data_IF_431767077612
#
_entry.id   IF_431767077612
#
_cell.length_a   1.000
_cell.length_b   1.000
_cell.length_c   1.000
_cell.angle_alpha   90.00
_cell.angle_beta   90.00
_cell.angle_gamma   90.00
#
_symmetry.space_group_name_H-M   'P 1'
#
loop_
_entity.id
_entity.type
_entity.pdbx_description
1 polymer ?
#
# COMPACT_ATOMS: atom_id res chain seq x y z
N UNK A 1 11.71 20.54 -20.36
CA UNK A 1 10.93 19.43 -20.83
C UNK A 1 10.35 18.88 -19.77
N UNK A 2 11.54 18.60 -18.40
CA UNK A 2 11.16 17.00 -17.74
C UNK A 2 9.53 17.59 -16.82
N UNK A 3 9.35 19.00 -17.02
CA UNK A 3 7.98 19.62 -15.88
C UNK A 3 6.69 18.72 -16.36
N UNK A 4 6.58 19.34 -17.78
CA UNK A 4 5.70 18.66 -18.37
C UNK A 4 4.96 16.98 -18.80
N UNK A 5 6.21 16.25 -18.38
CA UNK A 5 5.92 14.86 -18.77
C UNK A 5 5.69 14.15 -17.94
N UNK A 6 5.80 14.64 -16.70
CA UNK A 6 5.46 14.17 -15.20
C UNK A 6 3.94 14.57 -14.99
N UNK A 7 3.51 15.49 -15.56
CA UNK A 7 2.02 16.11 -15.49
C UNK A 7 1.49 15.44 -16.79
N UNK A 8 2.17 15.03 -17.50
CA UNK A 8 0.98 14.02 -18.63
C UNK A 8 1.19 12.81 -17.89
N UNK A 9 1.83 12.05 -17.16
CA UNK A 9 1.85 10.96 -16.95
C UNK A 9 0.80 10.59 -15.52
N UNK A 10 0.20 11.26 -14.86
CA UNK A 10 -0.87 10.97 -14.02
C UNK A 10 -1.99 11.04 -15.30
N UNK A 11 -2.42 11.78 -16.28
CA UNK A 11 -3.48 12.14 -16.87
C UNK A 11 -3.42 10.98 -18.10
N UNK A 12 -2.12 10.39 -18.07
CA UNK A 12 -2.13 9.06 -19.09
C UNK A 12 -2.23 7.91 -18.21
N UNK A 13 -2.01 7.88 -16.65
CA UNK A 13 -2.27 6.99 -16.08
C UNK A 13 -3.96 6.22 -16.41
N UNK A 14 -4.81 7.74 -15.78
CA UNK A 14 -6.27 7.80 -15.76
C UNK A 14 -6.75 7.34 -17.29
N UNK A 15 -6.12 8.15 -18.31
CA UNK A 15 -6.60 7.37 -19.47
C UNK A 15 -6.58 6.03 -19.91
N UNK A 16 -5.07 5.44 -19.47
CA UNK A 16 -4.93 4.01 -20.11
C UNK A 16 -5.54 2.91 -18.46
N UNK A 17 -5.71 3.64 -17.79
CA UNK A 17 -7.15 2.66 -16.66
C UNK A 17 -8.51 3.04 -17.79
N UNK A 18 -8.99 3.97 -17.88
CA UNK A 18 -10.34 4.45 -18.77
C UNK A 18 -10.21 3.29 -19.71
N UNK A 19 -10.01 3.85 -21.15
CA UNK A 19 -9.68 3.92 -22.68
C UNK A 19 -8.81 2.94 -22.73
N UNK A 20 -7.74 2.08 -22.05
CA UNK A 20 -6.94 1.08 -22.45
C UNK A 20 -7.38 -0.20 -22.13
N UNK A 21 -8.12 -0.36 -20.98
CA UNK A 21 -8.11 -1.65 -19.96
C UNK A 21 -9.40 -1.59 -19.90
N UNK A 22 -10.53 -0.71 -20.17
CA UNK A 22 -12.05 -1.06 -19.92
C UNK A 22 -11.87 -0.56 -18.30
N UNK A 23 -11.71 -0.11 -17.65
CA UNK A 23 -11.74 -0.42 -16.10
C UNK A 23 -11.62 0.74 -15.29
N UNK A 24 -12.47 1.26 -14.51
CA UNK A 24 -13.01 2.39 -13.80
C UNK A 24 -11.77 2.33 -12.56
N UNK A 25 -11.11 3.90 -12.32
CA UNK A 25 -10.49 4.36 -11.37
C UNK A 25 -11.20 4.28 -9.92
N UNK A 26 -10.63 3.10 -9.22
CA UNK A 26 -11.39 3.14 -7.97
C UNK A 26 -11.48 4.20 -6.94
N UNK A 27 -10.14 5.01 -6.55
CA UNK A 27 -10.20 5.93 -5.97
C UNK A 27 -10.98 7.23 -5.61
N UNK A 28 -11.54 7.23 -7.45
CA UNK A 28 -12.21 8.65 -7.45
C UNK A 28 -13.53 8.72 -7.27
N UNK A 29 -13.99 9.33 -5.72
CA UNK A 29 -15.57 9.46 -5.62
C UNK A 29 -15.53 8.46 -3.89
N UNK A 30 -14.35 8.12 -3.86
CA UNK A 30 -14.25 7.34 -2.30
C UNK A 30 -14.13 7.92 -1.64
N UNK A 31 -14.89 8.27 -0.19
CA UNK A 31 -14.80 9.00 0.80
C UNK A 31 -14.78 10.40 0.08
N UNK A 32 -15.09 10.91 -1.03
CA UNK A 32 -14.73 12.33 -1.19
C UNK A 32 -13.41 12.68 -1.78
N UNK A 33 -12.50 11.37 -1.91
CA UNK A 33 -11.25 11.49 -2.56
C UNK A 33 -11.02 11.55 -4.15
N UNK A 34 -10.14 12.69 -4.51
CA UNK A 34 -10.43 13.64 -5.83
C UNK A 34 -9.21 12.99 -7.23
N UNK A 35 -9.05 12.03 -6.72
CA UNK A 35 -7.56 11.59 -7.77
C UNK A 35 -7.71 10.29 -8.19
N UNK A 36 -7.43 9.79 -9.04
CA UNK A 36 -7.69 8.54 -9.55
C UNK A 36 -6.34 7.66 -9.01
N UNK A 37 -5.32 7.66 -8.52
CA UNK A 37 -4.00 7.32 -7.65
C UNK A 37 -3.67 7.93 -6.45
N UNK A 38 -3.07 6.96 -5.40
CA UNK A 38 -2.68 7.71 -4.06
C UNK A 38 -1.20 7.23 -4.60
N UNK A 39 -0.44 9.20 -4.05
CA UNK A 39 1.08 9.03 -4.57
C UNK A 39 1.43 9.48 -3.06
N UNK A 40 1.82 8.97 -2.39
CA UNK A 40 2.97 9.28 -0.95
C UNK A 40 4.31 9.15 -1.31
N UNK A 41 4.53 10.32 -0.82
CA UNK A 41 6.43 10.89 -0.80
C UNK A 41 6.56 11.15 0.18
N UNK A 42 7.88 10.00 0.88
CA UNK A 42 8.56 10.24 2.40
C UNK A 42 7.94 10.16 3.22
N UNK A 43 7.43 10.97 3.95
CA UNK A 43 6.99 11.08 5.25
C UNK A 43 5.43 10.68 4.79
N UNK A 44 5.00 11.00 4.20
CA UNK A 44 3.10 10.55 3.79
C UNK A 44 3.68 9.29 3.82
N UNK A 45 3.08 8.48 5.15
CA UNK A 45 2.00 7.05 4.84
C UNK A 45 1.72 6.33 3.57
N UNK A 46 0.53 7.06 3.64
CA UNK A 46 -0.55 6.84 2.66
C UNK A 46 -1.28 7.58 2.21
N UNK A 47 -2.37 7.45 1.67
CA UNK A 47 -3.55 8.35 0.82
C UNK A 47 -3.01 9.35 0.42
N UNK A 48 -1.25 9.76 -0.07
CA UNK A 48 -1.39 10.92 -0.40
C UNK A 48 -1.65 11.29 -1.52
N UNK A 49 -2.58 12.69 -1.90
CA UNK A 49 -2.74 13.44 -3.14
C UNK A 49 -1.87 13.78 -4.01
N UNK A 50 -1.79 13.23 -5.18
CA UNK A 50 -0.85 13.76 -6.15
C UNK A 50 -1.27 15.35 -6.25
N UNK A 51 0.11 15.91 -6.42
CA UNK A 51 -0.27 17.40 -6.49
C UNK A 51 0.93 17.65 -7.56
N UNK A 52 0.76 18.74 -8.04
CA UNK A 52 1.79 19.12 -9.41
C UNK A 52 2.72 20.28 -8.98
N UNK A 53 2.47 20.68 -7.80
CA UNK A 53 3.83 21.17 -6.66
C UNK A 53 4.97 20.66 -6.45
N UNK A 54 4.13 18.92 -5.94
CA UNK A 54 5.84 18.18 -6.00
C UNK A 54 6.02 17.78 -6.96
N UNK A 55 7.32 18.21 -6.98
CA UNK A 55 8.40 17.83 -7.88
C UNK A 55 9.38 16.77 -6.87
N UNK A 56 9.42 15.58 -7.82
CA UNK A 56 10.14 14.56 -7.48
C UNK A 56 11.60 14.91 -7.29
N UNK A 57 12.89 14.49 -6.06
CA UNK A 57 13.92 14.60 -6.33
C UNK A 57 14.78 13.67 -5.78
N UNK A 58 16.23 13.70 -6.34
CA UNK A 58 16.70 12.43 -6.00
C UNK A 58 16.69 12.30 -4.81
N UNK A 59 16.67 11.06 -3.92
CA UNK A 59 16.65 10.62 -2.80
C UNK A 59 15.27 10.38 -2.06
N UNK A 60 14.37 10.59 -2.94
CA UNK A 60 12.96 10.61 -1.95
C UNK A 60 12.42 9.20 -2.32
N UNK A 61 11.39 8.27 -1.77
CA UNK A 61 10.95 7.15 -1.69
C UNK A 61 9.32 7.57 -1.94
N UNK A 62 8.67 6.81 -3.08
CA UNK A 62 7.31 6.87 -3.22
C UNK A 62 6.47 5.78 -3.18
N UNK A 63 5.49 6.02 -2.92
CA UNK A 63 4.83 4.79 -3.01
C UNK A 63 3.68 5.33 -4.04
N UNK A 64 3.07 4.60 -4.68
CA UNK A 64 2.12 4.61 -5.84
C UNK A 64 1.35 3.16 -5.45
N UNK A 65 0.13 4.08 -5.12
CA UNK A 65 -0.97 3.12 -5.13
C UNK A 65 -2.61 3.11 -5.78
N UNK A 66 -2.50 1.99 -6.57
CA UNK A 66 -3.67 2.07 -7.89
C UNK A 66 -4.97 0.80 -7.54
N UNK A 67 -6.00 1.42 -7.28
CA UNK A 67 -7.08 0.77 -7.30
C UNK A 67 -8.04 0.87 -8.24
N UNK A 68 -8.57 -0.14 -8.84
CA UNK A 68 -9.10 -0.19 -10.20
C UNK A 68 -10.58 -1.05 -9.83
N UNK A 69 -12.07 -0.65 -10.77
CA UNK A 69 -13.00 -1.68 -10.88
C UNK A 69 -12.93 -1.79 -12.19
N UNK A 70 -13.09 -3.58 -12.76
CA UNK A 70 -13.21 -3.75 -13.36
C UNK A 70 -14.43 -5.02 -13.35
N UNK A 71 -14.66 -4.78 -14.34
CA UNK A 71 -16.09 -6.21 -14.58
C UNK A 71 -17.01 -6.07 -13.06
N UNK A 72 -17.20 -5.00 -12.53
CA UNK A 72 -17.56 -5.23 -10.85
C UNK A 72 -16.75 -5.51 -10.07
N UNK A 73 -15.40 -6.17 -9.97
CA UNK A 73 -14.91 -6.55 -9.37
C UNK A 73 -13.20 -5.18 -8.96
N UNK A 74 -13.36 -5.08 -7.56
CA UNK A 74 -11.94 -4.66 -7.73
C UNK A 74 -11.14 -5.05 -7.25
N UNK A 75 -9.95 -4.39 -7.48
CA UNK A 75 -8.23 -4.97 -7.76
C UNK A 75 -7.54 -3.63 -7.31
N UNK A 76 -6.51 -3.80 -6.66
CA UNK A 76 -6.05 -3.06 -5.42
C UNK A 76 -4.21 -3.54 -5.36
N UNK A 77 -3.48 -2.25 -5.75
CA UNK A 77 -2.33 -2.64 -5.50
C UNK A 77 -1.05 -1.15 -5.45
N UNK A 78 0.33 -1.60 -4.35
CA UNK A 78 0.46 -0.61 -4.62
C UNK A 78 2.35 -1.12 -4.63
N UNK A 79 3.15 -0.13 -4.93
CA UNK A 79 4.46 -0.56 -5.00
C UNK A 79 5.57 0.92 -4.83
N UNK A 80 6.52 0.43 -3.99
CA UNK A 80 7.38 1.83 -3.72
C UNK A 80 8.31 1.73 -5.13
N UNK A 81 8.93 3.02 -5.43
CA UNK A 81 9.78 3.41 -6.10
C UNK A 81 10.75 4.40 -5.33
N UNK A 82 12.11 4.20 -5.79
CA UNK A 82 13.52 4.89 -5.54
C UNK A 82 13.33 5.96 -6.28
N UNK A 83 13.47 7.23 -6.10
CA UNK A 83 14.29 8.17 -6.98
C UNK A 83 15.42 8.52 -6.90
N UNK A 84 16.04 8.49 -8.19
CA UNK A 84 17.71 8.29 -7.79
C UNK A 84 18.47 7.48 -7.11
N UNK A 85 19.58 8.19 -6.87
CA UNK A 85 20.16 7.93 -5.62
C UNK A 85 19.59 7.98 -4.43
N UNK A 86 19.13 7.15 -3.52
CA UNK A 86 18.44 6.82 -2.09
C UNK A 86 19.46 7.06 -0.87
N UNK A 87 19.16 7.65 0.32
CA UNK A 87 19.85 7.12 1.16
C UNK A 87 19.84 5.49 1.84
N UNK A 88 20.98 4.86 2.46
CA UNK A 88 20.76 3.53 2.50
C UNK A 88 19.55 3.35 3.84
N UNK A 89 19.04 4.84 4.86
CA UNK A 89 17.97 3.79 5.10
C UNK A 89 16.49 3.83 4.57
N UNK A 90 16.29 4.78 3.91
CA UNK A 90 15.61 4.59 3.16
C UNK A 90 15.18 3.18 2.25
N UNK A 91 16.40 2.60 1.41
CA UNK A 91 16.57 1.47 0.62
C UNK A 91 16.31 0.23 1.85
N UNK A 92 16.87 0.50 2.75
CA UNK A 92 16.63 -0.49 4.28
C UNK A 92 15.24 -0.46 4.06
N UNK A 93 14.54 0.53 4.37
CA UNK A 93 12.97 0.31 4.82
C UNK A 93 12.36 -0.01 3.73
N UNK A 94 12.22 0.18 2.19
CA UNK A 94 11.30 0.09 1.68
C UNK A 94 11.77 -1.89 1.00
N UNK A 95 12.95 -2.26 1.30
CA UNK A 95 13.44 -3.91 1.39
C UNK A 95 13.11 -4.35 2.40
N UNK A 96 13.29 -3.94 3.17
CA UNK A 96 12.43 -4.83 4.93
C UNK A 96 10.83 -4.65 4.49
N UNK A 97 10.29 -4.11 4.49
CA UNK A 97 8.59 -3.99 4.06
C UNK A 97 8.75 -4.96 2.87
N UNK A 98 9.16 -4.48 1.69
CA UNK A 98 8.60 -5.66 0.79
C UNK A 98 8.96 -7.05 1.26
N UNK A 99 9.96 -7.42 2.26
CA UNK A 99 10.40 -8.86 2.85
C UNK A 99 8.92 -9.30 3.69
N UNK A 100 8.85 -8.25 4.38
CA UNK A 100 7.29 -8.28 5.25
C UNK A 100 6.57 -9.13 3.96
N UNK A 101 6.25 -8.05 3.11
CA UNK A 101 4.74 -8.80 2.34
C UNK A 101 5.06 -10.31 1.62
N UNK A 102 6.32 -10.37 1.44
CA UNK A 102 6.42 -11.77 0.84
C UNK A 102 6.87 -12.65 1.96
N UNK A 103 6.83 -12.45 3.13
CA UNK A 103 7.00 -13.72 4.16
C UNK A 103 5.63 -14.07 4.68
N UNK A 104 4.71 -12.39 4.80
CA UNK A 104 2.95 -12.89 4.83
C UNK A 104 2.27 -13.55 3.80
N UNK A 105 2.81 -13.47 2.51
CA UNK A 105 2.54 -14.07 1.37
C UNK A 105 2.77 -16.24 1.77
N UNK A 106 4.35 -16.16 2.04
CA UNK A 106 4.26 -17.25 2.16
C UNK A 106 3.78 -17.91 3.21
N UNK A 107 3.28 -17.48 3.82
CA UNK A 107 2.58 -18.31 5.10
C UNK A 107 0.61 -18.51 5.30
N UNK A 108 0.06 -17.92 3.77
CA UNK A 108 -1.33 -17.68 3.81
C UNK A 108 -1.38 -19.30 2.89
N UNK A 109 -2.41 -19.83 3.77
CA UNK A 109 -2.57 -21.27 3.36
C UNK A 109 -4.34 -21.35 4.31
N UNK A 110 -5.22 -22.15 3.55
CA UNK A 110 -6.32 -22.54 4.66
C UNK A 110 -6.01 -23.55 6.05
N UNK A 111 -6.96 -23.03 7.21
CA UNK A 111 -6.28 -23.36 8.27
C UNK A 111 -5.25 -22.35 8.99
N UNK A 112 -5.02 -21.14 8.08
CA UNK A 112 -4.19 -20.21 8.90
C UNK A 112 -5.05 -19.33 9.06
N UNK A 113 -4.65 -18.28 9.96
CA UNK A 113 -5.51 -17.40 11.06
C UNK A 113 -4.43 -16.22 10.29
N UNK A 114 -5.69 -14.85 10.26
CA UNK A 114 -5.39 -13.01 9.42
C UNK A 114 -4.33 -12.64 10.99
N UNK A 115 -3.80 -13.69 12.12
CA UNK A 115 -3.18 -13.26 13.44
C UNK A 115 -1.76 -13.48 12.74
N UNK A 116 -1.80 -14.84 12.20
CA UNK A 116 -0.64 -14.99 11.54
C UNK A 116 0.52 -14.33 10.64
N UNK A 117 -0.65 -13.61 9.51
CA UNK A 117 -0.10 -12.74 8.95
C UNK A 117 0.78 -11.56 9.66
N UNK A 118 -0.75 -10.54 10.59
CA UNK A 118 0.27 -9.64 11.52
C UNK A 118 1.45 -10.21 11.95
N UNK A 119 1.69 -11.34 12.97
CA UNK A 119 2.63 -11.85 13.96
C UNK A 119 4.02 -11.50 13.02
N UNK A 120 4.03 -12.36 11.52
CA UNK A 120 5.34 -12.56 10.61
C UNK A 120 5.44 -11.53 10.45
N UNK A 121 4.31 -10.15 10.15
CA UNK A 121 5.27 -9.10 9.62
C UNK A 121 5.89 -8.19 10.59
N UNK A 122 4.89 -8.24 12.03
CA UNK A 122 5.55 -7.54 13.11
C UNK A 122 6.73 -8.08 13.51
N UNK A 123 7.10 -9.19 13.43
CA UNK A 123 8.22 -10.05 14.35
C UNK A 123 9.23 -9.74 12.95
N UNK A 124 9.18 -9.38 12.30
CA UNK A 124 10.50 -9.23 10.96
C UNK A 124 10.30 -7.96 10.78
N UNK A 125 9.75 -6.84 10.67
CA UNK A 125 10.06 -6.02 11.25
C UNK A 125 10.52 -5.26 12.86
N UNK A 126 10.18 -5.56 13.50
CA UNK A 126 10.60 -5.38 14.90
C UNK A 126 11.87 -5.84 14.67
N UNK A 127 12.55 -7.08 14.58
CA UNK A 127 13.91 -7.77 14.35
C UNK A 127 14.67 -6.39 13.47
N UNK A 128 14.04 -5.48 12.56
CA UNK A 128 15.04 -4.93 11.72
C UNK A 128 14.78 -3.58 12.11
N UNK A 129 14.29 -3.04 13.38
CA UNK A 129 14.47 -1.95 14.29
C UNK A 129 13.07 -1.19 13.67
N UNK A 130 12.50 -1.68 12.66
CA UNK A 130 11.17 -0.85 12.59
C UNK A 130 10.08 -1.00 13.35
N UNK A 131 8.85 -0.01 13.35
CA UNK A 131 7.31 -0.14 14.05
C UNK A 131 6.48 -0.92 12.81
N UNK A 132 5.51 -1.21 13.31
CA UNK A 132 4.16 -1.46 12.51
C UNK A 132 3.96 -0.42 12.90
N UNK A 133 2.91 0.07 11.76
CA UNK A 133 1.63 1.44 11.92
C UNK A 133 0.24 0.80 12.55
N UNK A 134 -0.37 0.83 13.59
CA UNK A 134 -0.98 0.28 13.95
C UNK A 134 -2.45 0.92 13.50
N UNK A 135 -2.68 2.19 12.60
CA UNK A 135 -4.32 2.90 12.63
C UNK A 135 -4.43 2.45 11.07
N UNK A 136 -3.50 1.55 10.40
CA UNK A 136 -3.80 1.40 9.13
C UNK A 136 -4.21 -0.11 9.31
N UNK A 137 -4.61 -0.63 7.53
CA UNK A 137 -4.63 -2.56 7.84
C UNK A 137 -5.16 -2.62 6.37
N UNK A 138 -4.51 -3.54 5.91
CA UNK A 138 -5.41 -4.24 4.95
C UNK A 138 -6.52 -4.92 4.87
N UNK A 139 -7.55 -5.18 4.26
CA UNK A 139 -8.62 -5.70 3.89
C UNK A 139 -9.23 -6.68 3.22
N UNK A 140 -10.27 -7.66 3.33
CA UNK A 140 -10.85 -7.87 2.37
C UNK A 140 -11.27 -6.84 1.04
N UNK A 141 -11.26 -7.64 -0.50
CA UNK A 141 -11.86 -6.68 -1.26
C UNK A 141 -12.76 -7.76 -2.14
N UNK A 142 -13.71 -7.22 -3.01
CA UNK A 142 -13.60 -7.67 -4.02
C UNK A 142 -15.00 -6.94 -5.09
N UNK A 143 -16.61 -7.50 -4.75
CA UNK A 143 -17.42 -6.48 -5.22
C UNK A 143 -17.03 -4.93 -4.64
N UNK A 144 -17.08 -4.94 -2.99
CA UNK A 144 -16.80 -4.00 -2.37
C UNK A 144 -15.36 -3.81 -2.13
N UNK A 145 -15.42 -2.18 -2.27
CA UNK A 145 -13.74 -1.30 -2.32
C UNK A 145 -12.87 -2.55 -1.32
N UNK A 146 -13.45 -2.09 0.35
CA UNK A 146 -13.24 -2.02 1.44
C UNK A 146 -14.33 -3.27 2.36
N UNK A 147 -14.14 -4.65 2.47
CA UNK A 147 -14.85 -5.16 3.10
C UNK A 147 -14.20 -6.32 4.17
N UNK A 148 -14.91 -6.81 4.98
CA UNK A 148 -14.34 -8.01 5.88
C UNK A 148 -13.61 -8.93 5.53
N UNK A 149 -12.58 -9.67 6.01
CA UNK A 149 -12.02 -9.23 6.77
C UNK A 149 -10.71 -8.04 7.19
N UNK A 150 -10.59 -7.74 8.19
CA UNK A 150 -9.40 -6.43 8.64
C UNK A 150 -8.23 -7.41 8.60
N UNK A 151 -7.08 -7.00 7.78
CA UNK A 151 -5.99 -7.82 7.44
C UNK A 151 -4.44 -6.97 8.54
N UNK A 152 -4.72 -7.16 10.26
CA UNK A 152 -3.92 -6.43 10.92
C UNK A 152 -2.15 -6.80 10.81
N UNK A 153 -1.60 -5.76 10.77
CA UNK A 153 0.07 -5.87 10.35
C UNK A 153 0.60 -6.29 11.54
N UNK A 154 0.09 -6.44 12.74
CA UNK A 154 0.49 -6.62 13.97
C UNK A 154 -0.45 -7.87 14.58
N UNK A 155 -0.26 -8.11 15.34
CA UNK A 155 -0.70 -9.16 16.60
C UNK A 155 -0.45 -10.74 17.13
N UNK A 156 -1.25 -11.30 17.70
CA UNK A 156 -0.71 -13.14 17.66
C UNK A 156 -0.80 -14.05 16.78
N UNK A 157 -0.12 -14.93 16.56
CA UNK A 157 -0.33 -15.88 15.57
C UNK A 157 -1.39 -16.72 15.97
N UNK A 158 -1.95 -17.58 15.50
CA UNK A 158 -3.44 -18.23 15.62
C UNK A 158 -4.43 -17.35 16.10
N UNK A 159 -4.35 -16.49 16.04
CA UNK A 159 -5.71 -15.37 16.57
C UNK A 159 -6.32 -14.88 15.17
N UNK A 160 -7.53 -14.34 15.57
CA UNK A 160 -8.44 -13.81 14.38
C UNK A 160 -9.43 -15.00 13.74
N UNK A 161 -9.57 -14.14 12.40
CA UNK A 161 -10.36 -15.23 11.67
C UNK A 161 -9.95 -15.75 10.79
N UNK A 162 -10.54 -17.31 10.57
CA UNK A 162 -9.54 -18.44 10.05
C UNK A 162 -9.66 -17.85 8.19
N UNK A 163 -8.48 -18.50 7.57
CA UNK A 163 -7.99 -18.18 6.07
C UNK A 163 -8.56 -19.38 5.29
N UNK A 164 -9.79 -19.16 4.81
CA UNK A 164 -10.27 -20.09 3.72
C UNK A 164 -10.05 -19.88 2.32
N UNK A 165 -10.70 -20.75 1.47
CA UNK A 165 -10.12 -21.09 0.28
C UNK A 165 -10.98 -19.81 -0.58
N UNK A 166 -11.02 -19.42 -2.04
CA UNK A 166 -11.94 -18.00 -2.18
C UNK A 166 -11.48 -16.64 -1.57
N UNK A 167 -10.76 -16.57 -0.12
CA UNK A 167 -10.80 -15.56 0.13
C UNK A 167 -10.18 -14.26 -0.69
N UNK A 168 -10.48 -13.04 -1.06
CA UNK A 168 -10.10 -12.21 -1.76
C UNK A 168 -9.36 -10.70 -0.62
N UNK A 169 -8.42 -10.52 -0.45
CA UNK A 169 -8.09 -9.53 0.31
C UNK A 169 -6.19 -8.89 0.75
N UNK A 170 -6.00 -7.64 0.62
CA UNK A 170 -4.80 -6.98 0.59
C UNK A 170 -4.21 -7.10 1.77
N UNK A 171 -2.78 -6.83 1.94
CA UNK A 171 -1.57 -6.64 2.39
C UNK A 171 -0.82 -5.35 2.33
N UNK A 172 -1.45 -4.36 3.18
CA UNK A 172 -1.20 -2.94 2.69
C UNK A 172 -0.15 -2.82 3.77
N UNK A 173 0.99 -2.63 3.53
CA UNK A 173 2.36 -2.49 4.69
C UNK A 173 2.66 -1.51 4.59
N UNK A 174 2.87 -0.02 5.70
CA UNK A 174 2.97 0.69 6.44
C UNK A 174 3.89 0.63 7.70
N UNK A 175 5.22 1.09 7.31
CA UNK A 175 6.35 1.50 8.36
C UNK A 175 6.67 2.46 8.64
N UNK A 176 7.02 3.13 9.83
CA UNK A 176 7.94 4.44 10.32
C UNK A 176 9.21 3.63 10.48
N UNK A 177 10.26 4.52 10.35
CA UNK A 177 11.42 4.71 11.42
C UNK A 177 11.49 5.20 12.93
N UNK A 178 10.59 5.86 13.07
CA UNK A 178 10.66 6.23 14.74
C UNK A 178 9.36 6.45 14.77
N UNK A 179 8.69 5.38 16.13
CA UNK A 179 7.88 5.12 16.94
C UNK A 179 7.22 5.89 17.40
N UNK A 180 8.18 7.50 17.97
CA UNK A 180 7.37 8.18 18.88
C UNK A 180 7.16 9.33 18.42
N UNK A 181 7.22 10.01 16.93
CA UNK A 181 6.83 11.31 16.54
C UNK A 181 6.00 12.20 15.74
N UNK A 182 5.53 11.57 15.10
CA UNK A 182 4.61 12.01 13.88
C UNK A 182 3.38 10.73 13.25
N UNK A 183 2.28 11.27 14.08
CA UNK A 183 0.84 10.98 13.50
C UNK A 183 0.81 12.86 13.30
N UNK A 184 1.54 12.77 11.79
CA UNK A 184 0.74 13.76 10.78
C UNK A 184 -1.15 13.42 10.34
N UNK A 185 -1.38 14.46 10.96
CA UNK A 185 -2.74 14.92 10.98
C UNK A 185 -3.11 15.13 9.57
#
# INVERSE_FOLDING_TARGET
>A
HGLLRRQRQMCIRDRHITENQNAIPGNIGYNGYEKTTCISVNQVICHGIPSKNKILKSGDIVNIDVTVLKDGWFGDTSKMFLVGKSKPHNEKLVKVTQECLYKAIEIIKPGKYFGDIGSVIQTHAEKNFYSVVEDYCGHGIGKVYHEDPQVLHFGKSGTGKEIKEGMCFTICLLYTSDAADEVVR
#
